data_IF_293959026687
#
_entry.id   IF_293959026687
#
_cell.length_a   1.000
_cell.length_b   1.000
_cell.length_c   1.000
_cell.angle_alpha   90.00
_cell.angle_beta   90.00
_cell.angle_gamma   90.00
#
_symmetry.space_group_name_H-M   'P 1'
#
loop_
_entity.id
_entity.type
_entity.pdbx_description
1 polymer ?
#
# COMPACT_ATOMS: atom_id res chain seq x y z
N UNK A 1 14.83 10.90 -13.62
CA UNK A 1 14.41 10.66 -12.97
C UNK A 1 13.29 9.91 -13.34
N UNK A 2 13.24 8.60 -12.38
CA UNK A 2 12.40 7.28 -12.65
C UNK A 2 11.30 7.97 -11.58
N UNK A 3 9.99 7.82 -12.24
CA UNK A 3 8.84 8.22 -11.33
C UNK A 3 8.56 7.12 -10.14
N UNK A 4 8.06 7.46 -8.95
CA UNK A 4 8.23 6.71 -7.76
C UNK A 4 6.68 5.97 -8.19
N UNK A 5 6.91 4.67 -8.19
CA UNK A 5 5.53 4.05 -7.77
C UNK A 5 5.24 3.36 -7.09
N UNK A 6 3.77 3.79 -6.71
CA UNK A 6 2.84 2.82 -5.82
C UNK A 6 2.04 1.70 -6.22
N UNK A 7 2.43 0.86 -5.53
CA UNK A 7 1.87 -0.92 -5.63
C UNK A 7 0.55 -0.38 -4.79
N UNK A 8 -0.63 -0.41 -5.14
CA UNK A 8 -2.23 -0.81 -4.49
C UNK A 8 -2.65 -2.19 -4.67
N UNK A 9 -2.73 -2.84 -3.55
CA UNK A 9 -2.88 -4.39 -3.26
C UNK A 9 -4.66 -4.22 -2.92
N UNK A 10 -5.74 -4.16 -3.19
CA UNK A 10 -7.16 -3.77 -3.23
C UNK A 10 -8.25 -4.93 -4.49
N UNK A 11 -8.75 -5.61 -3.79
CA UNK A 11 -10.06 -6.49 -4.54
C UNK A 11 -11.11 -5.35 -5.37
N UNK A 12 -11.28 -4.83 -4.14
CA UNK A 12 -12.81 -3.50 -4.79
C UNK A 12 -11.93 -2.80 -5.82
N UNK A 13 -12.71 -2.80 -7.15
CA UNK A 13 -12.77 -1.77 -8.34
C UNK A 13 -13.12 -0.28 -7.96
N UNK A 14 -13.99 0.16 -7.42
CA UNK A 14 -14.11 1.25 -6.44
C UNK A 14 -13.43 1.75 -5.99
N UNK A 15 -12.94 1.05 -4.60
CA UNK A 15 -11.58 2.17 -3.93
C UNK A 15 -10.40 1.70 -4.55
N UNK A 16 -10.04 0.81 -5.53
CA UNK A 16 -9.05 1.66 -6.06
C UNK A 16 -9.13 2.71 -7.62
N UNK A 17 -10.42 2.74 -7.89
CA UNK A 17 -10.80 4.07 -8.37
C UNK A 17 -10.41 5.61 -7.83
N UNK A 18 -10.91 5.57 -6.37
CA UNK A 18 -10.67 6.18 -5.48
C UNK A 18 -9.03 7.22 -5.93
N UNK A 19 -8.59 6.01 -5.42
CA UNK A 19 -6.68 5.63 -4.97
C UNK A 19 -6.48 6.44 -6.28
N UNK A 20 -6.94 5.80 -7.92
CA UNK A 20 -6.48 5.74 -9.04
C UNK A 20 -6.59 7.37 -9.43
N UNK A 21 -7.84 8.19 -9.18
CA UNK A 21 -7.96 9.54 -9.05
C UNK A 21 -7.55 10.40 -8.45
N UNK A 22 -7.21 10.26 -7.12
CA UNK A 22 -6.69 10.74 -6.36
C UNK A 22 -4.96 11.17 -6.66
N UNK A 23 -4.13 9.91 -7.21
CA UNK A 23 -3.09 9.63 -7.83
C UNK A 23 -2.64 10.60 -9.16
N UNK A 24 -3.45 10.80 -9.69
CA UNK A 24 -3.57 11.59 -11.23
C UNK A 24 -3.00 12.46 -11.12
N UNK A 25 -3.28 13.20 -10.39
CA UNK A 25 -2.85 14.86 -9.92
C UNK A 25 -1.22 14.88 -9.15
N UNK A 26 -0.52 13.75 -9.28
CA UNK A 26 0.78 13.97 -8.58
C UNK A 26 1.87 13.34 -9.71
N UNK A 27 3.10 13.29 -9.10
CA UNK A 27 4.21 12.60 -9.71
C UNK A 27 3.90 11.21 -9.83
N UNK A 28 3.38 10.71 -8.94
CA UNK A 28 3.09 9.17 -8.76
C UNK A 28 2.69 8.37 -9.51
N UNK A 29 3.37 7.01 -9.66
CA UNK A 29 2.62 6.11 -10.86
C UNK A 29 2.18 5.20 -9.87
N UNK A 30 1.47 4.48 -10.30
CA UNK A 30 -0.31 3.66 -9.51
C UNK A 30 0.49 2.19 -10.36
N UNK A 31 0.60 1.35 -9.52
CA UNK A 31 0.37 -0.38 -9.77
C UNK A 31 -0.36 -0.65 -9.12
N UNK A 32 -1.69 -1.61 -9.96
CA UNK A 32 -2.51 -1.89 -8.74
C UNK A 32 -2.45 -3.89 -8.81
N UNK A 33 -3.04 -4.24 -7.83
CA UNK A 33 -2.85 -5.75 -7.85
C UNK A 33 -4.34 -6.08 -6.78
N UNK A 34 -5.39 -6.99 -7.37
CA UNK A 34 -6.59 -7.22 -6.92
C UNK A 34 -6.60 -9.05 -6.19
N UNK A 35 -5.37 -9.33 -5.67
CA UNK A 35 -5.69 -10.07 -4.54
C UNK A 35 -4.14 -10.26 -3.67
N UNK A 36 -3.85 -10.62 -2.70
CA UNK A 36 -2.76 -10.86 -2.13
C UNK A 36 -1.63 -11.66 -2.74
N UNK A 37 -2.12 -12.90 -3.50
CA UNK A 37 -0.72 -13.13 -4.47
C UNK A 37 0.01 -12.34 -5.54
N UNK A 38 -0.89 -11.72 -5.91
CA UNK A 38 -0.89 -11.26 -7.14
C UNK A 38 0.13 -10.03 -6.63
N UNK A 39 -0.37 -9.31 -5.50
CA UNK A 39 -0.17 -8.00 -4.68
C UNK A 39 1.80 -8.79 -4.53
N UNK A 40 1.67 -9.96 -4.01
CA UNK A 40 2.95 -10.20 -3.24
C UNK A 40 4.20 -10.48 -4.93
N UNK A 41 3.43 -10.72 -6.12
CA UNK A 41 4.39 -10.77 -6.91
C UNK A 41 4.65 -9.95 -7.72
N UNK A 42 3.59 -8.77 -7.56
CA UNK A 42 4.23 -7.89 -8.28
C UNK A 42 5.14 -6.51 -7.25
N UNK A 43 5.38 -6.59 -6.00
CA UNK A 43 5.99 -5.94 -5.23
C UNK A 43 7.45 -6.45 -5.37
N UNK A 44 7.63 -8.04 -5.60
CA UNK A 44 8.93 -8.53 -5.50
C UNK A 44 9.10 -8.13 -7.23
N UNK A 45 8.65 -7.80 -8.24
CA UNK A 45 9.25 -8.08 -9.22
C UNK A 45 8.73 -6.23 -9.51
N UNK A 46 8.42 -5.43 -9.19
CA UNK A 46 8.38 -4.14 -9.66
C UNK A 46 8.94 -3.27 -8.60
N UNK A 47 9.21 -3.63 -7.18
CA UNK A 47 10.32 -3.04 -5.74
C UNK A 47 9.32 -2.09 -5.74
N UNK A 48 8.04 -1.56 -6.13
CA UNK A 48 7.59 0.36 -5.70
C UNK A 48 8.14 0.55 -4.73
N UNK A 49 7.94 2.22 -4.52
CA UNK A 49 8.79 3.21 -3.61
C UNK A 49 7.44 3.14 -2.40
N UNK A 50 6.86 2.32 -2.45
CA UNK A 50 5.40 2.47 -1.31
C UNK A 50 4.77 1.29 -1.68
N UNK A 51 3.93 0.28 -0.68
CA UNK A 51 2.49 -0.24 -0.97
C UNK A 51 1.64 -0.05 -0.28
N UNK A 52 0.07 0.42 -0.76
CA UNK A 52 -0.81 0.62 -0.20
C UNK A 52 -1.03 -1.27 0.26
N UNK A 53 -1.72 -1.67 1.22
CA UNK A 53 -1.78 -3.18 1.50
C UNK A 53 -3.11 -3.04 2.25
N UNK A 54 -4.52 -3.75 1.59
CA UNK A 54 -5.90 -4.09 2.22
C UNK A 54 -5.44 -5.17 2.80
N UNK A 55 -6.43 -5.22 3.84
CA UNK A 55 -6.06 -6.40 4.98
C UNK A 55 -6.72 -7.33 4.67
N UNK A 56 -8.34 -6.80 4.34
CA UNK A 56 -9.67 -7.70 4.10
C UNK A 56 -9.20 -8.32 2.36
N UNK A 57 -8.24 -9.31 1.83
CA UNK A 57 -8.50 -9.19 0.73
C UNK A 57 -8.70 -11.03 0.54
N UNK A 58 -9.20 -11.33 -0.74
CA UNK A 58 -8.95 -12.92 -0.64
C UNK A 58 -8.05 -13.44 -1.38
N UNK A 59 -7.73 -14.98 -0.80
CA UNK A 59 -6.82 -15.93 -1.28
C UNK A 59 -6.19 -16.20 0.26
N UNK A 60 -5.19 -15.19 -0.15
CA UNK A 60 -4.08 -14.86 1.44
C UNK A 60 -4.30 -13.22 1.69
N UNK A 61 -4.46 -13.05 3.47
CA UNK A 61 -4.58 -11.68 4.08
C UNK A 61 -3.63 -10.54 3.68
N UNK A 62 -3.84 -9.44 3.99
CA UNK A 62 -2.69 -8.63 3.73
C UNK A 62 -1.87 -8.31 4.57
N UNK A 63 -2.42 -9.05 5.79
CA UNK A 63 -1.12 -9.45 7.17
C UNK A 63 -0.37 -10.46 6.49
N UNK A 64 -0.26 -11.54 5.74
CA UNK A 64 0.04 -12.49 5.35
C UNK A 64 0.87 -12.03 3.93
N UNK A 65 0.57 -11.02 2.97
CA UNK A 65 0.54 -10.57 2.10
C UNK A 65 2.36 -9.84 2.13
N UNK A 66 1.87 -9.09 3.60
CA UNK A 66 3.03 -8.11 3.77
C UNK A 66 4.21 -9.49 4.72
N UNK A 67 3.93 -10.00 5.15
CA UNK A 67 4.67 -10.76 5.94
C UNK A 67 5.65 -11.53 4.65
N UNK A 68 5.19 -12.25 3.78
CA UNK A 68 6.13 -12.70 2.69
C UNK A 68 6.84 -11.34 2.35
N UNK A 69 6.35 -10.33 1.24
CA UNK A 69 6.99 -8.90 1.27
C UNK A 69 8.10 -8.75 2.09
N UNK A 70 7.88 -9.00 3.66
CA UNK A 70 8.92 -8.22 4.39
C UNK A 70 9.90 -9.93 4.71
N UNK A 71 9.97 -10.81 3.98
CA UNK A 71 10.40 -11.92 3.93
C UNK A 71 12.20 -11.36 2.71
N UNK A 72 11.44 -10.42 1.95
CA UNK A 72 12.72 -10.50 1.14
C UNK A 72 13.43 -9.30 1.45
N UNK A 73 14.64 -9.97 1.35
CA UNK A 73 15.67 -8.16 2.01
C UNK A 73 15.61 -7.06 0.91
N UNK A 74 15.34 -7.03 -0.34
CA UNK A 74 15.34 -6.39 -0.88
C UNK A 74 14.15 -5.23 -0.87
N UNK A 75 13.16 -5.65 0.28
CA UNK A 75 11.60 -5.12 0.26
C UNK A 75 11.83 -4.57 1.78
N UNK A 76 12.81 -4.70 2.72
CA UNK A 76 13.39 -4.46 4.38
C UNK A 76 12.59 -3.48 4.43
N UNK A 77 13.03 -2.07 3.59
CA UNK A 77 13.01 -0.51 3.97
C UNK A 77 11.68 -0.11 3.15
N UNK A 78 10.94 -0.48 2.36
CA UNK A 78 10.00 -0.46 1.88
C UNK A 78 8.48 -0.14 2.60
N UNK A 79 8.18 1.32 2.73
CA UNK A 79 7.20 2.09 3.32
C UNK A 79 5.70 1.24 2.90
N UNK A 80 5.05 0.10 3.89
CA UNK A 80 3.79 -0.41 3.65
C UNK A 80 3.24 0.43 4.65
N UNK A 81 1.43 0.80 4.12
CA UNK A 81 0.67 1.48 4.49
C UNK A 81 -0.82 0.47 4.67
N UNK A 82 -1.15 -0.04 5.83
CA UNK A 82 -1.79 -1.32 5.68
C UNK A 82 -3.37 -0.39 5.99
N UNK A 83 -4.12 -0.96 5.31
CA UNK A 83 -5.51 -0.49 5.29
C UNK A 83 -6.39 -1.19 5.62
N UNK A 84 -7.87 -0.66 6.32
CA UNK A 84 -8.49 -1.71 7.13
C UNK A 84 -10.17 -1.41 7.09
N UNK A 85 -10.98 -1.99 6.56
CA UNK A 85 -12.32 -1.54 6.59
C UNK A 85 -12.64 -1.80 8.26
N UNK A 86 -12.02 -2.69 8.95
CA UNK A 86 -12.58 -2.77 10.28
C UNK A 86 -11.50 -2.54 11.59
N UNK A 87 -11.34 -1.59 11.96
CA UNK A 87 -10.41 -1.30 12.81
C UNK A 87 -11.00 -1.71 14.22
N UNK A 88 -10.82 -3.38 14.79
CA UNK A 88 -10.61 -4.01 15.58
C UNK A 88 -9.70 -3.43 16.58
N UNK A 89 -9.91 -3.31 18.19
CA UNK A 89 -8.88 -3.24 19.02
C UNK A 89 -7.64 -4.14 18.86
N UNK A 90 -6.82 -3.60 18.59
CA UNK A 90 -5.12 -4.40 18.37
C UNK A 90 -4.79 -4.89 17.03
N UNK A 91 -6.01 -4.48 15.84
CA UNK A 91 -5.05 -4.34 14.72
C UNK A 91 -3.98 -3.58 14.00
N UNK A 92 -4.07 -2.39 14.54
CA UNK A 92 -2.94 -1.62 14.34
C UNK A 92 -1.54 -2.61 14.78
N UNK A 93 -1.69 -3.06 15.74
CA UNK A 93 -0.80 -3.57 16.40
C UNK A 93 0.08 -5.13 15.94
N UNK A 94 -0.97 -5.72 15.14
CA UNK A 94 -0.75 -6.85 14.42
C UNK A 94 -0.39 -6.81 13.18
N UNK A 95 -0.71 -5.48 12.16
CA UNK A 95 -0.24 -5.09 10.94
C UNK A 95 0.94 -4.42 11.20
N UNK A 96 1.65 -3.68 12.01
CA UNK A 96 2.70 -3.12 12.24
C UNK A 96 3.83 -4.79 12.80
N UNK A 97 3.33 -5.59 13.44
CA UNK A 97 4.29 -6.55 13.77
C UNK A 97 3.85 -7.56 12.45
N UNK A 98 3.63 -7.50 11.37
CA UNK A 98 3.55 -8.25 10.17
C UNK A 98 4.15 -7.76 9.14
N UNK A 99 4.33 -5.82 9.36
CA UNK A 99 5.85 -5.34 8.84
C UNK A 99 5.11 -4.06 7.83
N UNK A 100 3.52 -3.92 8.38
CA UNK A 100 3.46 -2.46 8.39
C UNK A 100 4.24 -1.40 8.70
N UNK A 101 4.12 -0.26 8.20
CA UNK A 101 5.01 0.98 8.31
C UNK A 101 4.07 2.13 8.82
N UNK A 102 2.59 2.14 8.15
CA UNK A 102 1.77 2.96 8.77
C UNK A 102 0.07 2.00 8.90
N UNK A 103 -0.65 2.78 9.49
CA UNK A 103 -1.79 1.93 9.30
C UNK A 103 -3.06 3.08 8.92
N UNK A 104 -4.01 2.91 8.30
CA UNK A 104 -5.57 3.93 8.10
C UNK A 104 -6.26 2.81 8.19
N UNK A 105 -7.42 3.35 8.83
CA UNK A 105 -8.93 2.69 9.05
C UNK A 105 -9.65 3.55 7.94
N UNK A 106 -10.65 2.44 7.17
CA UNK A 106 -11.64 3.18 6.10
C UNK A 106 -12.79 3.21 7.32
N UNK A 107 -13.55 4.43 6.76
CA UNK A 107 -13.36 5.49 5.43
C UNK A 107 -12.05 6.09 6.14
N UNK A 108 -11.45 6.67 5.20
CA UNK A 108 -10.34 8.15 5.40
C UNK A 108 -10.78 8.74 4.21
N UNK A 109 -9.85 9.70 4.65
CA UNK A 109 -10.16 11.15 3.79
C UNK A 109 -8.88 10.55 2.62
N UNK A 110 -9.72 10.96 1.38
CA UNK A 110 -8.36 11.18 0.10
C UNK A 110 -7.14 12.08 0.61
N UNK A 111 -7.45 13.19 0.99
CA UNK A 111 -6.42 13.49 1.42
C UNK A 111 -5.43 13.52 2.82
N UNK A 112 -5.98 13.10 3.37
CA UNK A 112 -5.28 11.80 4.81
C UNK A 112 -4.23 10.96 3.49
N UNK A 113 -4.80 10.10 3.74
CA UNK A 113 -3.99 9.14 2.28
C UNK A 113 -2.73 9.89 1.36
N UNK A 114 -2.93 10.89 0.77
CA UNK A 114 -1.88 11.20 0.25
C UNK A 114 -0.85 12.28 1.37
N UNK A 115 -1.71 12.60 2.13
CA UNK A 115 -0.35 13.42 3.36
C UNK A 115 0.70 11.66 4.13
N UNK A 116 -0.29 10.74 4.07
CA UNK A 116 0.69 9.80 4.43
C UNK A 116 1.66 9.35 3.25
N UNK A 117 1.47 9.21 2.40
CA UNK A 117 2.14 8.52 1.29
C UNK A 117 3.23 9.42 1.23
N UNK A 118 2.65 11.17 0.88
CA UNK A 118 3.64 11.98 0.49
C UNK A 118 5.01 12.22 1.82
N UNK A 119 4.58 11.76 3.05
CA UNK A 119 5.30 11.76 4.26
C UNK A 119 6.52 10.71 4.12
N UNK A 120 6.03 9.67 3.61
CA UNK A 120 6.86 7.94 3.58
C UNK A 120 7.49 7.79 2.06
N UNK A 121 6.64 8.66 0.97
CA UNK A 121 7.65 8.61 0.00
C UNK A 121 7.19 9.99 -0.81
N UNK A 122 8.26 10.60 -0.49
CA UNK A 122 8.33 12.34 -1.01
C UNK A 122 8.00 12.37 -2.46
N UNK A 123 7.32 12.98 -2.88
CA UNK A 123 7.24 13.16 -4.46
C UNK A 123 8.69 13.83 -4.98
N UNK A 124 9.01 13.17 -6.34
CA UNK A 124 10.27 13.34 -6.62
C UNK A 124 10.33 15.36 -7.16
N UNK A 125 11.37 15.82 -7.60
CA UNK A 125 10.65 17.29 -8.53
C UNK A 125 10.53 17.09 -9.40
N UNK A 126 9.39 18.45 -9.79
CA UNK A 126 8.58 18.25 -10.57
C UNK A 126 9.84 18.84 -11.85
N UNK A 127 9.65 17.61 -12.75
CA UNK A 127 10.57 18.10 -14.12
C UNK A 127 9.99 19.71 -14.58
#
# INVERSE_FOLDING_TARGET
MTAKTILYVEDNEMNRKIVRDLLKRTTYVLSEAFDGEAGVAKALAEKPGLILMDIQLPKISGMEAMRQIRAAPEMAATPIIAITSFALSGDEQKAKAAGATAYLAKPYSPLDLLGLIRKLLPEGPKA
#
